data_IF_337762105628
#
_entry.id   IF_337762105628
#
_cell.length_a   1.000
_cell.length_b   1.000
_cell.length_c   1.000
_cell.angle_alpha   90.00
_cell.angle_beta   90.00
_cell.angle_gamma   90.00
#
_symmetry.space_group_name_H-M   'P 1'
#
loop_
_entity.id
_entity.type
_entity.pdbx_description
1 polymer ?
#
# COMPACT_ATOMS: atom_id res chain seq x y z
N UNK A 1 -10.16 27.66 77.64
CA UNK A 1 -9.01 28.04 76.81
C UNK A 1 -7.50 26.60 77.35
N UNK A 2 -7.88 25.32 76.91
CA UNK A 2 -6.14 25.06 77.38
C UNK A 2 -5.34 25.37 76.45
N UNK A 3 -3.80 25.79 77.14
CA UNK A 3 -2.56 25.80 77.13
C UNK A 3 -2.29 25.24 76.42
N UNK A 4 -1.72 25.44 75.23
CA UNK A 4 -1.00 25.13 74.13
C UNK A 4 -0.07 23.89 74.24
N UNK A 5 -0.28 22.74 73.78
CA UNK A 5 0.86 21.97 73.22
C UNK A 5 0.45 20.77 73.75
N UNK A 6 0.31 19.85 72.97
CA UNK A 6 0.57 18.03 73.06
C UNK A 6 1.42 18.13 71.40
N UNK A 7 2.45 18.63 71.01
CA UNK A 7 2.90 18.13 69.66
C UNK A 7 2.71 16.76 69.44
N UNK A 8 2.07 16.16 68.48
CA UNK A 8 1.50 14.77 67.84
C UNK A 8 3.41 14.83 67.25
N UNK A 9 3.87 13.79 68.20
CA UNK A 9 5.66 13.78 67.44
C UNK A 9 5.50 12.33 67.44
N UNK A 10 5.24 11.43 66.74
CA UNK A 10 4.95 10.14 66.12
C UNK A 10 6.64 9.94 65.95
N UNK A 11 7.01 8.92 66.87
CA UNK A 11 8.17 8.05 66.84
C UNK A 11 8.20 8.36 65.54
N UNK A 12 9.49 8.25 65.23
CA UNK A 12 10.31 7.48 63.99
C UNK A 12 10.14 6.69 63.47
N UNK A 13 9.39 6.48 62.77
CA UNK A 13 9.56 5.01 62.37
C UNK A 13 10.79 3.95 62.09
N UNK A 14 11.42 3.09 62.82
CA UNK A 14 12.47 2.58 62.79
C UNK A 14 12.81 1.97 61.13
N UNK A 15 14.21 2.30 60.71
CA UNK A 15 14.28 1.63 59.36
C UNK A 15 14.35 0.69 58.92
N UNK A 16 13.16 0.02 58.10
CA UNK A 16 12.92 -1.27 57.58
C UNK A 16 14.62 -1.64 57.50
N UNK A 17 14.59 -2.91 57.78
CA UNK A 17 16.01 -3.67 57.78
C UNK A 17 16.31 -4.37 56.50
N UNK A 18 14.76 -4.32 55.98
CA UNK A 18 15.22 -4.40 54.51
C UNK A 18 15.01 -3.55 53.97
N UNK A 19 15.89 -2.78 52.51
CA UNK A 19 15.64 -1.91 51.28
C UNK A 19 14.89 -2.76 50.48
N UNK A 20 13.88 -2.07 49.67
CA UNK A 20 13.35 -2.84 48.75
C UNK A 20 14.35 -3.81 47.88
N UNK A 21 14.61 -4.74 47.51
CA UNK A 21 15.78 -5.19 46.45
C UNK A 21 15.55 -4.84 45.50
N UNK A 22 14.53 -3.87 45.06
CA UNK A 22 14.52 -2.95 44.01
C UNK A 22 15.70 -2.17 43.73
N UNK A 23 16.77 -2.66 42.71
CA UNK A 23 17.86 -1.34 42.44
C UNK A 23 16.92 -0.33 41.52
N UNK A 24 15.92 0.12 41.81
CA UNK A 24 15.51 1.09 41.21
C UNK A 24 15.57 2.66 41.58
N UNK A 25 15.89 2.88 43.02
CA UNK A 25 16.46 4.24 42.98
C UNK A 25 17.71 4.54 42.89
N UNK A 26 18.19 3.19 42.65
CA UNK A 26 19.80 3.66 42.70
C UNK A 26 20.50 3.46 40.92
N UNK A 27 19.24 3.30 40.11
CA UNK A 27 19.72 2.91 38.75
C UNK A 27 19.73 4.13 38.21
N UNK A 28 20.45 5.20 37.13
CA UNK A 28 20.01 5.88 36.53
C UNK A 28 19.03 6.20 35.69
N UNK A 29 18.81 7.20 34.80
CA UNK A 29 16.91 7.07 34.20
C UNK A 29 17.59 6.15 32.60
N UNK A 30 18.77 6.36 32.39
CA UNK A 30 18.67 5.60 31.20
C UNK A 30 19.11 4.26 31.17
N UNK A 31 19.63 3.63 32.21
CA UNK A 31 19.76 2.28 32.63
C UNK A 31 18.45 1.82 32.92
N UNK A 32 17.54 2.94 33.60
CA UNK A 32 16.04 2.25 34.34
C UNK A 32 15.22 1.78 32.88
N UNK A 33 15.63 2.81 31.78
CA UNK A 33 14.64 2.93 31.05
C UNK A 33 15.33 2.12 29.66
N UNK A 34 16.44 1.15 29.57
CA UNK A 34 17.03 0.16 29.28
C UNK A 34 16.48 -1.46 29.91
N UNK A 35 16.54 -0.98 31.13
CA UNK A 35 16.05 -2.47 32.00
C UNK A 35 14.67 -2.75 32.50
N UNK A 36 14.28 -1.60 32.44
CA UNK A 36 12.82 -1.76 32.88
C UNK A 36 11.85 -0.76 32.31
N UNK A 37 12.16 -0.30 31.27
CA UNK A 37 11.44 0.33 30.22
C UNK A 37 10.39 -0.72 29.22
N UNK A 38 9.41 0.39 29.20
CA UNK A 38 8.61 -0.59 27.84
C UNK A 38 8.77 -0.87 26.77
N UNK A 39 9.46 -1.45 26.09
CA UNK A 39 9.76 -1.49 25.09
C UNK A 39 7.67 -1.75 23.64
N UNK A 40 7.67 -0.16 23.48
CA UNK A 40 6.24 -0.13 22.51
C UNK A 40 6.44 -0.55 21.03
N UNK A 41 7.57 -1.19 20.44
CA UNK A 41 7.56 -1.72 19.44
C UNK A 41 6.67 -0.99 18.35
N UNK A 42 6.70 -1.95 17.13
CA UNK A 42 5.12 -1.09 16.10
C UNK A 42 3.92 -1.02 16.68
N UNK A 43 3.30 0.07 16.39
CA UNK A 43 1.87 0.15 17.36
C UNK A 43 1.51 -1.05 16.48
N UNK A 44 0.33 -1.54 17.97
CA UNK A 44 -0.40 -2.72 16.94
C UNK A 44 -1.44 -2.62 17.70
N UNK A 45 -3.00 -3.38 17.42
CA UNK A 45 -4.52 -3.19 17.95
C UNK A 45 -4.75 -4.57 17.32
N UNK A 46 -6.08 -5.04 18.68
CA UNK A 46 -6.58 -6.33 18.69
C UNK A 46 -7.88 -5.61 18.23
N UNK A 47 -8.70 -5.54 17.07
CA UNK A 47 -10.21 -4.92 17.02
C UNK A 47 -11.37 -6.23 16.30
N UNK A 48 -11.88 -6.80 17.06
CA UNK A 48 -12.77 -7.78 16.83
C UNK A 48 -12.51 -8.86 16.59
N UNK A 49 -11.40 -9.19 17.29
CA UNK A 49 -10.67 -10.56 17.16
C UNK A 49 -9.82 -10.72 15.86
N UNK A 50 -9.27 -9.17 15.13
CA UNK A 50 -8.48 -9.46 13.96
C UNK A 50 -7.11 -8.58 14.82
N UNK A 51 -5.88 -8.85 14.83
CA UNK A 51 -5.14 -8.12 14.83
C UNK A 51 -4.33 -7.05 13.95
N UNK A 52 -3.84 -6.26 14.10
CA UNK A 52 -3.59 -5.37 13.21
C UNK A 52 -2.49 -4.45 13.14
N UNK A 53 -1.70 -4.38 12.57
CA UNK A 53 -0.22 -3.54 12.54
C UNK A 53 0.16 -2.12 12.27
N UNK A 54 0.40 -1.59 12.41
CA UNK A 54 0.44 -0.25 11.64
C UNK A 54 2.02 -0.11 10.94
N UNK A 55 1.87 -0.05 10.16
CA UNK A 55 2.98 0.54 8.88
C UNK A 55 2.59 1.08 7.54
N UNK A 56 3.55 1.41 6.74
CA UNK A 56 3.93 2.83 6.02
C UNK A 56 2.97 3.66 5.79
N UNK A 57 1.86 4.23 7.54
CA UNK A 57 1.19 5.00 7.71
C UNK A 57 0.02 5.06 7.61
N UNK A 58 -0.96 2.59 7.58
CA UNK A 58 -1.58 2.19 7.43
C UNK A 58 -1.40 1.47 8.34
N UNK A 59 -3.14 0.60 8.57
CA UNK A 59 -2.90 -0.17 9.54
C UNK A 59 -3.46 -1.31 8.23
N UNK A 60 -2.39 -2.59 9.02
CA UNK A 60 -2.58 -3.45 7.78
C UNK A 60 -3.07 -4.75 8.83
N UNK A 61 -3.44 -5.65 8.52
CA UNK A 61 -4.22 -7.47 9.78
C UNK A 61 -2.81 -7.78 9.32
N UNK A 62 -2.18 -8.44 10.46
CA UNK A 62 -1.24 -9.17 10.65
C UNK A 62 -1.43 -10.59 10.20
N UNK A 63 -3.01 -11.52 10.50
CA UNK A 63 -3.17 -12.39 9.99
C UNK A 63 -4.04 -12.11 9.11
N UNK A 64 -3.97 -12.74 7.49
CA UNK A 64 -4.38 -12.25 6.26
C UNK A 64 -5.77 -12.65 5.69
N UNK A 65 -7.09 -12.39 6.46
CA UNK A 65 -8.10 -12.86 6.18
C UNK A 65 -8.92 -11.72 6.85
N UNK A 66 -9.43 -10.22 6.61
CA UNK A 66 -10.22 -10.11 6.03
C UNK A 66 -10.91 -10.60 4.58
N UNK A 67 -11.73 -11.59 4.88
CA UNK A 67 -12.22 -12.46 3.81
C UNK A 67 -12.85 -12.18 3.04
N UNK A 68 -13.71 -10.89 2.96
CA UNK A 68 -13.86 -10.03 2.14
C UNK A 68 -13.41 -8.76 1.53
N UNK A 69 -12.15 -8.63 1.96
CA UNK A 69 -11.08 -7.71 1.23
C UNK A 69 -9.96 -9.20 -0.07
N UNK A 70 -9.80 -10.06 0.56
CA UNK A 70 -8.93 -11.76 -0.86
C UNK A 70 -9.94 -11.93 -1.65
N UNK A 71 -11.97 -11.71 -1.09
CA UNK A 71 -12.35 -11.89 -2.48
C UNK A 71 -12.69 -10.49 -3.70
N UNK A 72 -12.63 -9.46 -2.86
CA UNK A 72 -12.35 -8.23 -3.24
C UNK A 72 -11.04 -8.21 -4.16
N UNK A 73 -10.12 -8.38 -4.12
CA UNK A 73 -8.79 -8.38 -4.36
C UNK A 73 -8.63 -9.44 -5.30
N UNK A 74 -9.37 -10.69 -5.38
CA UNK A 74 -9.23 -11.44 -6.51
C UNK A 74 -10.39 -11.39 -7.43
N UNK A 75 -11.59 -10.26 -7.03
CA UNK A 75 -12.20 -9.75 -8.15
C UNK A 75 -11.50 -9.15 -9.11
N UNK A 76 -10.90 -7.91 -8.46
CA UNK A 76 -10.43 -6.89 -9.13
C UNK A 76 -8.75 -7.41 -9.89
N UNK A 77 -8.33 -8.46 -9.48
CA UNK A 77 -7.17 -9.30 -10.43
C UNK A 77 -8.00 -9.83 -11.65
N UNK A 78 -9.44 -10.45 -11.16
CA UNK A 78 -9.78 -11.24 -12.51
C UNK A 78 -9.99 -9.80 -13.31
N UNK A 79 -10.92 -9.13 -13.06
CA UNK A 79 -10.94 -7.90 -14.04
C UNK A 79 -9.74 -7.14 -14.69
N UNK A 80 -8.99 -7.25 -14.08
CA UNK A 80 -7.91 -6.40 -14.12
C UNK A 80 -7.02 -7.19 -15.63
N UNK A 81 -6.90 -8.46 -15.61
CA UNK A 81 -6.37 -9.60 -16.19
C UNK A 81 -7.40 -9.36 -17.69
N UNK A 82 -8.90 -9.26 -17.62
CA UNK A 82 -9.65 -9.32 -18.65
C UNK A 82 -9.75 -8.09 -19.43
N UNK A 83 -9.17 -6.92 -18.51
CA UNK A 83 -9.27 -5.26 -19.31
C UNK A 83 -7.42 -5.58 -20.14
N UNK A 84 -6.78 -5.95 -19.47
CA UNK A 84 -5.40 -6.43 -20.22
C UNK A 84 -5.64 -7.18 -21.73
N UNK A 85 -6.14 -8.24 -21.63
CA UNK A 85 -6.81 -9.13 -22.46
C UNK A 85 -7.35 -8.28 -23.39
N UNK A 86 -8.46 -8.20 -23.13
CA UNK A 86 -9.37 -6.78 -24.26
C UNK A 86 -8.16 -5.71 -24.29
N UNK A 87 -7.37 -5.13 -23.85
CA UNK A 87 -6.58 -4.06 -24.61
C UNK A 87 -5.45 -4.59 -25.78
N UNK A 88 -4.75 -5.60 -25.11
CA UNK A 88 -3.98 -6.31 -25.66
C UNK A 88 -5.00 -6.70 -27.12
N UNK A 89 -6.24 -7.44 -27.62
CA UNK A 89 -6.82 -7.84 -28.67
C UNK A 89 -6.79 -6.30 -29.20
N UNK A 90 -7.47 -5.16 -28.18
CA UNK A 90 -7.89 -3.81 -29.18
C UNK A 90 -6.61 -3.04 -30.13
N UNK A 91 -5.15 -3.35 -29.80
CA UNK A 91 -4.14 -3.00 -30.23
C UNK A 91 -3.83 -4.11 -31.46
N UNK A 92 -3.97 -5.17 -31.59
CA UNK A 92 -4.23 -5.88 -32.55
C UNK A 92 -5.04 -5.97 -33.66
N UNK A 93 -6.35 -5.41 -33.13
CA UNK A 93 -6.94 -4.93 -34.15
C UNK A 93 -6.86 -3.60 -34.90
N UNK A 94 -6.07 -2.89 -34.39
CA UNK A 94 -6.10 -1.42 -34.60
C UNK A 94 -5.09 -1.70 -35.62
N UNK A 95 -3.66 -2.32 -35.03
CA UNK A 95 -2.64 -2.74 -36.24
C UNK A 95 -2.94 -3.59 -37.58
N UNK A 96 -3.87 -5.00 -37.55
CA UNK A 96 -4.44 -5.40 -38.62
C UNK A 96 -5.04 -4.54 -39.37
N UNK A 97 -5.88 -3.71 -38.78
CA UNK A 97 -6.90 -2.26 -39.82
C UNK A 97 -5.63 -1.23 -40.49
N UNK A 98 -4.75 -1.01 -39.39
CA UNK A 98 -3.89 -0.05 -40.52
C UNK A 98 -3.51 -0.79 -41.50
N UNK A 99 -2.81 -1.98 -41.62
CA UNK A 99 -2.09 -2.87 -42.50
C UNK A 99 -3.04 -2.50 -43.60
N UNK A 100 -4.39 -3.07 -43.22
CA UNK A 100 -5.23 -3.56 -44.45
C UNK A 100 -5.28 -1.90 -45.35
N UNK A 101 -5.66 -0.80 -44.33
CA UNK A 101 -5.75 -0.11 -44.84
C UNK A 101 -4.68 0.88 -45.54
N UNK A 102 -3.42 0.40 -45.41
CA UNK A 102 -1.86 0.76 -45.85
C UNK A 102 -2.32 -0.20 -47.33
N UNK A 103 -2.27 -1.67 -47.32
CA UNK A 103 -2.56 -1.85 -48.55
C UNK A 103 -3.64 -1.46 -49.50
N UNK A 104 -5.14 -1.34 -49.29
CA UNK A 104 -5.85 -0.65 -49.54
C UNK A 104 -5.59 0.69 -50.51
N UNK A 105 -4.93 1.66 -49.53
CA UNK A 105 -4.58 2.94 -50.05
C UNK A 105 -3.16 2.72 -51.17
N UNK A 106 -2.25 1.28 -51.06
CA UNK A 106 -1.13 1.48 -52.17
C UNK A 106 -2.04 0.89 -53.48
N UNK A 107 -2.94 -0.42 -53.15
CA UNK A 107 -4.12 -0.66 -54.52
C UNK A 107 -4.51 0.54 -55.23
N UNK A 108 -5.10 1.44 -54.72
CA UNK A 108 -5.56 2.79 -55.02
C UNK A 108 -5.13 3.62 -55.61
N UNK A 109 -3.58 3.74 -55.33
CA UNK A 109 -2.61 4.30 -55.91
C UNK A 109 -1.90 3.73 -57.28
N UNK A 110 -2.17 2.43 -57.34
CA UNK A 110 -0.86 1.72 -58.32
C UNK A 110 -2.49 1.83 -59.47
N UNK A 111 -3.71 1.92 -59.21
CA UNK A 111 -4.98 1.66 -60.28
C UNK A 111 -5.13 3.20 -60.95
N UNK A 112 -4.83 4.29 -60.27
CA UNK A 112 -5.47 5.36 -60.51
C UNK A 112 -3.98 5.71 -61.32
N UNK A 113 -2.70 5.53 -61.29
CA UNK A 113 -1.70 5.21 -62.34
C UNK A 113 -1.89 4.18 -63.36
N UNK A 114 -2.28 3.40 -63.59
CA UNK A 114 -2.40 2.80 -64.45
C UNK A 114 -3.66 2.96 -65.43
N UNK A 115 -4.67 4.36 -64.44
CA UNK A 115 -5.14 4.63 -65.24
C UNK A 115 -5.20 6.20 -66.20
N UNK A 116 -3.98 6.74 -65.56
CA UNK A 116 -3.75 8.00 -65.96
C UNK A 116 -2.83 7.46 -66.96
N UNK A 117 -1.73 6.34 -67.28
CA UNK A 117 -1.16 5.79 -68.15
C UNK A 117 -2.01 5.19 -69.60
N UNK A 118 -3.05 4.78 -69.09
CA UNK A 118 -4.04 4.59 -70.31
C UNK A 118 -4.64 5.76 -71.46
N UNK A 119 -4.89 6.56 -70.34
CA UNK A 119 -5.51 8.33 -70.44
C UNK A 119 -4.43 9.09 -71.57
N UNK A 120 -3.23 8.60 -71.25
CA UNK A 120 -1.94 9.14 -71.96
C UNK A 120 -1.62 8.79 -73.10
N UNK A 121 -1.15 7.29 -73.21
CA UNK A 121 -1.57 6.28 -74.20
C UNK A 121 -2.46 6.15 -75.23
N UNK A 122 -4.11 6.97 -74.77
CA UNK A 122 -5.11 7.14 -75.75
C UNK A 122 -5.12 8.55 -76.54
N UNK A 123 -4.19 9.50 -75.65
CA UNK A 123 -3.98 10.85 -75.86
C UNK A 123 -2.94 10.98 -77.23
N UNK A 124 -1.81 10.12 -77.53
CA UNK A 124 -1.43 10.10 -77.88
C UNK A 124 -1.60 9.64 -79.52
N UNK A 125 -2.45 8.58 -79.12
CA UNK A 125 -2.63 7.98 -81.07
C UNK A 125 -4.19 8.65 -81.39
N UNK A 126 -4.39 9.58 -80.43
CA UNK A 126 -5.48 10.74 -81.36
C UNK A 126 -4.25 11.98 -82.59
#
# INVERSE_FOLDING_TARGET
MPLFGNTFSPKKTPPRKSASLSNLHSLDRSTREIELGLDYGTPNMNLTGQSLKFENGQWIAESGSSSGDRRETQRLRKRNQQLEEENNLLRLKVDILLDMLSETTAESHLMEKELEDLKSHSRRRK
#
